data_IF_490151203384
#
_entry.id   IF_490151203384
#
_cell.length_a   1.000
_cell.length_b   1.000
_cell.length_c   1.000
_cell.angle_alpha   90.00
_cell.angle_beta   90.00
_cell.angle_gamma   90.00
#
_symmetry.space_group_name_H-M   'P 1'
#
loop_
_entity.id
_entity.type
_entity.pdbx_description
1 polymer ?
#
# COMPACT_ATOMS: atom_id res chain seq x y z
N UNK A 1 24.85 -11.07 9.10
CA UNK A 1 23.44 -10.60 9.10
C UNK A 1 22.75 -11.31 8.40
N UNK A 2 21.41 -12.27 9.59
CA UNK A 2 20.76 -13.33 8.85
C UNK A 2 19.68 -12.18 8.20
N UNK A 3 19.69 -12.66 6.75
CA UNK A 3 18.89 -11.84 5.66
C UNK A 3 17.09 -13.14 6.01
N UNK A 4 16.46 -12.30 6.66
CA UNK A 4 15.31 -13.18 6.60
C UNK A 4 14.68 -12.45 5.28
N UNK A 5 14.36 -13.40 4.80
CA UNK A 5 13.38 -13.01 3.85
C UNK A 5 12.10 -13.93 3.71
N UNK A 6 10.99 -12.41 4.32
CA UNK A 6 9.97 -13.02 4.68
C UNK A 6 9.47 -12.84 2.94
N UNK A 7 8.15 -13.66 2.67
CA UNK A 7 7.22 -13.91 1.77
C UNK A 7 6.06 -12.85 2.01
N UNK A 8 5.58 -12.10 1.13
CA UNK A 8 4.61 -11.03 1.49
C UNK A 8 3.52 -11.68 0.66
N UNK A 9 2.23 -11.92 1.01
CA UNK A 9 0.72 -12.40 0.50
C UNK A 9 -0.28 -11.29 0.92
N UNK A 10 -0.68 -11.32 -0.57
CA UNK A 10 -2.24 -10.93 -0.97
C UNK A 10 -3.27 -11.48 -0.07
N UNK A 11 -3.94 -10.91 0.24
CA UNK A 11 -5.51 -11.11 0.34
C UNK A 11 -6.13 -10.86 -1.01
N UNK A 12 -7.19 -11.69 -1.15
CA UNK A 12 -8.37 -11.43 -2.41
C UNK A 12 -8.71 -10.01 -2.40
N UNK A 13 -8.83 -9.67 -0.98
CA UNK A 13 -9.57 -8.24 -0.89
C UNK A 13 -8.41 -7.43 -1.27
N UNK A 14 -7.76 -7.51 -0.98
CA UNK A 14 -6.75 -6.24 -1.13
C UNK A 14 -6.22 -5.58 -2.65
N UNK A 15 -6.36 -7.42 -3.63
CA UNK A 15 -6.00 -7.41 -5.04
C UNK A 15 -7.11 -6.90 -5.52
N UNK A 16 -8.66 -7.27 -5.20
CA UNK A 16 -9.56 -6.02 -5.77
C UNK A 16 -9.17 -5.19 -5.64
N UNK A 17 -9.05 -4.34 -4.43
CA UNK A 17 -9.29 -2.84 -4.23
C UNK A 17 -7.78 -2.45 -4.60
N UNK A 18 -6.88 -2.67 -4.99
CA UNK A 18 -5.51 -2.63 -6.02
C UNK A 18 -5.99 -2.22 -7.54
N UNK A 19 -7.27 -3.39 -7.99
CA UNK A 19 -7.95 -3.38 -9.60
C UNK A 19 -8.70 -2.32 -9.12
N UNK A 20 -9.93 -1.76 -8.48
CA UNK A 20 -10.65 -1.15 -8.34
C UNK A 20 -10.54 0.63 -8.28
N UNK A 21 -9.26 0.46 -7.67
CA UNK A 21 -7.59 1.85 -7.60
C UNK A 21 -7.25 2.31 -8.84
N UNK A 22 -6.89 1.28 -9.04
CA UNK A 22 -6.51 1.43 -10.68
C UNK A 22 -7.13 1.85 -11.92
N UNK A 23 -8.60 1.29 -11.86
CA UNK A 23 -9.46 1.25 -13.29
C UNK A 23 -10.60 2.69 -12.43
N UNK A 24 -10.52 3.07 -11.37
CA UNK A 24 -11.15 4.19 -10.68
C UNK A 24 -10.04 5.78 -11.33
N UNK A 25 -8.70 5.68 -11.34
CA UNK A 25 -7.92 6.63 -11.68
C UNK A 25 -7.44 6.29 -13.11
N UNK A 26 -7.88 5.36 -13.93
CA UNK A 26 -7.20 5.28 -15.62
C UNK A 26 -8.79 5.66 -16.03
N UNK A 27 -9.62 4.65 -15.90
CA UNK A 27 -11.08 4.92 -16.76
C UNK A 27 -11.77 6.50 -16.43
N UNK A 28 -12.22 6.54 -14.87
CA UNK A 28 -13.31 7.43 -14.56
C UNK A 28 -12.48 8.61 -14.32
N UNK A 29 -10.95 9.30 -14.24
CA UNK A 29 -10.31 10.29 -13.74
C UNK A 29 -8.94 10.60 -14.91
N UNK A 30 -9.41 9.22 -16.37
CA UNK A 30 -8.72 9.71 -17.12
C UNK A 30 -7.14 9.30 -17.38
N UNK A 31 -6.47 8.95 -16.08
CA UNK A 31 -5.09 9.38 -15.35
C UNK A 31 -4.32 7.89 -15.40
N UNK A 32 -4.44 7.67 -16.79
CA UNK A 32 -3.64 6.10 -16.92
C UNK A 32 -2.00 5.93 -16.17
N UNK A 33 -1.58 7.55 -16.61
CA UNK A 33 -0.12 7.28 -15.88
C UNK A 33 0.10 7.65 -14.29
N UNK A 34 -0.73 8.01 -13.59
CA UNK A 34 -0.87 8.29 -12.52
C UNK A 34 -1.42 6.93 -11.90
N UNK A 35 -2.37 6.53 -12.27
CA UNK A 35 -2.56 5.23 -11.64
C UNK A 35 -1.43 4.18 -11.48
N UNK A 36 -0.70 3.74 -13.17
CA UNK A 36 0.40 2.77 -12.98
C UNK A 36 1.72 3.57 -11.92
N UNK A 37 1.90 4.69 -11.76
CA UNK A 37 2.87 5.46 -10.79
C UNK A 37 2.30 5.08 -9.64
N UNK A 38 1.07 4.85 -9.04
CA UNK A 38 0.79 4.71 -7.65
C UNK A 38 1.00 2.99 -7.79
N UNK A 39 0.42 2.56 -8.30
CA UNK A 39 0.81 1.22 -8.51
C UNK A 39 2.40 0.76 -8.00
N UNK A 40 2.88 0.91 -9.43
CA UNK A 40 4.53 0.91 -8.76
C UNK A 40 4.91 1.40 -7.68
N UNK A 41 4.47 2.57 -6.63
CA UNK A 41 4.65 2.81 -5.22
C UNK A 41 4.42 2.00 -4.45
N UNK A 42 3.14 1.84 -4.33
CA UNK A 42 2.61 0.42 -4.32
C UNK A 42 3.66 -0.60 -3.72
N UNK A 43 3.45 -1.19 -4.59
CA UNK A 43 4.59 -2.54 -5.00
C UNK A 43 5.74 -2.54 -4.30
N UNK A 44 6.51 -1.81 -4.90
CA UNK A 44 7.81 -0.82 -3.74
C UNK A 44 7.96 -1.15 -2.47
N UNK A 45 6.83 -0.37 -2.24
CA UNK A 45 6.65 0.08 -0.59
C UNK A 45 6.42 -1.49 0.10
N UNK A 46 5.52 -2.32 -0.53
CA UNK A 46 5.29 -3.76 -0.14
C UNK A 46 6.68 -4.61 -0.27
N UNK A 47 7.32 -4.59 -1.29
CA UNK A 47 8.89 -5.21 -1.36
C UNK A 47 9.82 -4.72 -0.45
N UNK A 48 9.40 -3.81 0.31
CA UNK A 48 10.50 -3.46 1.24
C UNK A 48 10.21 -4.03 2.52
N UNK A 49 9.28 -4.66 2.81
CA UNK A 49 8.28 -5.55 4.05
C UNK A 49 9.56 -7.04 3.86
N UNK A 50 9.66 -7.01 3.03
CA UNK A 50 10.53 -8.67 2.60
C UNK A 50 11.87 -8.30 3.81
N UNK A 51 12.47 -7.50 3.61
CA UNK A 51 13.48 -7.08 4.22
C UNK A 51 13.44 -6.22 5.20
N UNK A 52 12.18 -5.34 5.43
CA UNK A 52 11.84 -4.72 7.05
C UNK A 52 10.75 -5.09 7.17
N UNK A 53 10.35 -6.18 7.59
CA UNK A 53 8.59 -6.57 8.07
C UNK A 53 7.99 -5.42 9.31
N UNK A 54 9.16 -4.39 9.77
CA UNK A 54 8.36 -3.73 10.79
C UNK A 54 8.50 -1.95 10.02
N UNK A 55 8.65 -1.60 9.13
CA UNK A 55 9.20 -0.45 8.37
C UNK A 55 7.22 -0.05 8.61
N UNK A 56 5.96 -0.39 9.12
CA UNK A 56 4.97 0.47 9.19
C UNK A 56 4.94 0.67 10.30
N UNK A 57 3.87 2.49 10.19
CA UNK A 57 3.74 2.48 11.95
C UNK A 57 2.50 2.06 12.70
N UNK A 58 2.55 2.10 13.77
CA UNK A 58 1.38 1.52 14.45
C UNK A 58 0.27 2.65 14.70
N UNK A 59 -0.63 1.54 14.62
CA UNK A 59 -2.05 2.13 14.34
C UNK A 59 -2.62 2.89 16.00
N UNK A 60 -3.06 4.04 15.97
CA UNK A 60 -3.42 4.90 17.06
C UNK A 60 -4.26 3.99 17.66
N UNK A 61 -5.00 3.68 17.01
CA UNK A 61 -6.15 2.39 17.34
C UNK A 61 -5.42 0.86 18.34
N UNK A 62 -6.11 1.29 19.50
CA UNK A 62 -5.93 0.17 20.60
C UNK A 62 -6.07 -1.34 19.87
N UNK A 63 -7.53 -1.26 19.43
CA UNK A 63 -7.29 -3.08 19.37
C UNK A 63 -6.71 -3.51 17.95
N UNK A 64 -6.29 -2.77 17.40
CA UNK A 64 -5.97 -3.31 16.42
C UNK A 64 -4.06 -3.20 16.36
N UNK A 65 -3.88 -1.78 17.25
CA UNK A 65 -2.67 -1.85 17.61
C UNK A 65 -1.83 -3.68 18.58
N UNK A 66 -3.54 -3.79 19.06
CA UNK A 66 -2.88 -4.88 20.23
C UNK A 66 -2.74 -6.46 19.54
N UNK A 67 -3.31 -6.25 18.44
CA UNK A 67 -3.52 -7.82 17.18
C UNK A 67 -2.56 -7.72 16.12
N UNK A 68 -1.73 -6.67 16.14
CA UNK A 68 -0.13 -6.39 15.73
C UNK A 68 -0.40 -5.67 14.34
N UNK A 69 -1.14 -5.23 13.57
CA UNK A 69 -1.68 -4.40 12.98
C UNK A 69 -0.68 -3.25 12.66
N UNK A 70 -0.01 -2.88 10.88
CA UNK A 70 0.79 -1.87 10.72
C UNK A 70 -0.29 -1.25 9.63
N UNK A 71 0.34 0.13 9.35
CA UNK A 71 0.16 0.93 8.46
C UNK A 71 1.35 1.75 7.66
N UNK A 72 1.13 1.31 6.39
CA UNK A 72 2.65 2.05 5.61
C UNK A 72 1.82 3.44 5.27
N UNK A 73 1.99 4.50 4.74
CA UNK A 73 0.91 5.58 4.30
C UNK A 73 2.39 5.43 2.81
N UNK A 74 1.26 5.19 1.48
CA UNK A 74 2.57 4.80 0.44
C UNK A 74 2.33 6.44 -0.35
N UNK A 75 1.31 6.83 -0.46
CA UNK A 75 0.87 8.41 -0.92
C UNK A 75 -0.17 8.75 -0.12
N UNK A 76 0.06 10.16 0.11
CA UNK A 76 -1.41 11.14 0.73
C UNK A 76 -1.01 12.10 -0.20
N UNK A 77 -2.95 11.94 -1.19
CA UNK A 77 -2.88 12.30 -2.13
C UNK A 77 -3.15 14.44 -1.31
N UNK A 78 -2.59 14.94 -1.67
CA UNK A 78 -2.66 16.36 -1.51
C UNK A 78 -2.87 16.96 -2.61
N UNK A 79 -3.98 16.68 -3.27
CA UNK A 79 -4.83 17.49 -4.52
C UNK A 79 -5.68 18.65 -4.06
N UNK A 80 -4.92 19.75 -3.42
CA UNK A 80 -5.73 20.65 -3.72
C UNK A 80 -6.08 21.08 -4.51
N UNK A 81 -7.63 21.13 -5.14
CA UNK A 81 -8.04 22.01 -6.22
C UNK A 81 -8.41 23.07 -5.93
N UNK A 82 -7.87 23.73 -7.13
CA UNK A 82 -8.47 25.36 -6.80
C UNK A 82 -9.79 25.93 -7.51
#
# INVERSE_FOLDING_TARGET
>A
MVKNNYSVHFTNVATNDLDDIYRYISEELFAESAATELLDRIENSIMQLREFPNLGNRLTDEYLRLKGYRRIIVDSISSFIF
#
